data_IF_423479599176
#
_entry.id   IF_423479599176
#
_cell.length_a   1.000
_cell.length_b   1.000
_cell.length_c   1.000
_cell.angle_alpha   90.00
_cell.angle_beta   90.00
_cell.angle_gamma   90.00
#
_symmetry.space_group_name_H-M   'P 1'
#
loop_
_entity.id
_entity.type
_entity.pdbx_description
1 polymer ?
#
# COMPACT_ATOMS: atom_id res chain seq x y z
N UNK A 1 -8.15 -53.97 5.41
CA UNK A 1 -7.82 -53.89 6.89
C UNK A 1 -6.58 -52.75 7.25
N UNK A 2 -6.39 -51.82 6.35
CA UNK A 2 -5.17 -51.06 6.68
C UNK A 2 -5.52 -49.98 6.29
N UNK A 3 -6.60 -48.82 6.81
CA UNK A 3 -6.31 -47.27 6.71
C UNK A 3 -6.38 -46.83 8.00
N UNK A 4 -4.97 -47.30 8.92
CA UNK A 4 -4.91 -46.59 10.07
C UNK A 4 -3.08 -46.59 9.70
N UNK A 5 -3.26 -44.89 9.74
CA UNK A 5 -1.79 -44.53 9.77
C UNK A 5 -1.35 -42.62 8.67
N UNK A 6 -2.13 -42.26 8.50
CA UNK A 6 -2.08 -40.90 8.23
C UNK A 6 -2.93 -39.90 8.71
N UNK A 7 -2.61 -39.90 10.68
CA UNK A 7 -3.00 -38.47 11.57
C UNK A 7 -2.05 -37.74 11.11
N UNK A 8 -1.92 -36.43 10.28
CA UNK A 8 -1.05 -35.28 10.20
C UNK A 8 -1.78 -34.29 11.66
N UNK A 9 -0.96 -35.32 12.42
CA UNK A 9 -0.79 -34.36 13.77
C UNK A 9 -0.45 -32.75 13.60
N UNK A 10 -1.09 -31.48 13.73
CA UNK A 10 -0.71 -30.34 13.84
C UNK A 10 -0.19 -30.16 14.48
N UNK A 11 1.52 -29.94 14.96
CA UNK A 11 1.97 -29.45 16.42
C UNK A 11 1.87 -28.35 16.15
N UNK A 12 0.99 -27.83 16.87
CA UNK A 12 1.27 -25.93 16.56
C UNK A 12 2.42 -25.51 17.64
N UNK A 13 3.46 -25.82 16.71
CA UNK A 13 4.79 -25.40 16.84
C UNK A 13 4.70 -23.67 17.24
N UNK A 14 5.20 -23.71 18.11
CA UNK A 14 5.13 -22.22 19.15
C UNK A 14 6.13 -21.33 18.34
N UNK A 15 6.00 -20.86 17.35
CA UNK A 15 7.41 -19.98 17.04
C UNK A 15 7.83 -18.80 17.80
N UNK A 16 8.96 -18.62 18.62
CA UNK A 16 9.44 -17.48 19.00
C UNK A 16 9.18 -16.28 17.57
N UNK A 17 9.27 -15.29 18.40
CA UNK A 17 9.14 -14.09 17.77
C UNK A 17 10.35 -13.36 16.65
N UNK A 18 11.11 -13.84 17.61
CA UNK A 18 12.69 -13.53 16.61
C UNK A 18 13.09 -14.19 15.76
N UNK A 19 12.49 -15.44 15.64
CA UNK A 19 12.69 -16.52 14.28
C UNK A 19 11.95 -15.58 13.40
N UNK A 20 10.57 -15.40 13.23
CA UNK A 20 9.88 -15.01 12.47
C UNK A 20 10.51 -13.78 11.95
N UNK A 21 10.85 -12.79 12.37
CA UNK A 21 11.44 -11.38 12.29
C UNK A 21 12.86 -11.79 11.60
N UNK A 22 13.61 -12.78 11.96
CA UNK A 22 14.59 -13.11 11.07
C UNK A 22 14.74 -13.80 10.03
N UNK A 23 13.68 -14.02 9.73
CA UNK A 23 13.00 -14.61 7.82
C UNK A 23 12.75 -13.78 7.19
N UNK A 24 13.81 -13.67 6.04
CA UNK A 24 14.33 -12.31 5.26
C UNK A 24 13.10 -12.38 4.23
N UNK A 25 12.58 -13.72 3.57
CA UNK A 25 11.57 -14.02 2.42
C UNK A 25 10.23 -13.81 3.23
N UNK A 26 10.01 -13.83 4.35
CA UNK A 26 8.74 -14.04 4.91
C UNK A 26 8.17 -12.33 5.20
N UNK A 27 9.66 -11.67 5.01
CA UNK A 27 8.92 -9.82 5.33
C UNK A 27 9.07 -9.29 3.70
N UNK A 28 9.96 -10.01 3.14
CA UNK A 28 9.38 -9.62 1.57
C UNK A 28 7.72 -10.12 1.28
N UNK A 29 7.76 -11.33 1.30
CA UNK A 29 5.99 -11.72 1.22
C UNK A 29 5.36 -11.09 1.90
N UNK A 30 5.39 -10.14 2.99
CA UNK A 30 4.37 -9.29 3.76
C UNK A 30 4.29 -8.20 3.37
N UNK A 31 5.37 -7.31 3.09
CA UNK A 31 5.43 -6.36 2.40
C UNK A 31 5.14 -6.38 0.97
N UNK A 32 5.21 -6.69 0.36
CA UNK A 32 4.83 -6.83 -1.39
C UNK A 32 3.26 -7.35 -1.23
N UNK A 33 2.35 -8.41 -0.05
CA UNK A 33 0.98 -8.81 -0.12
C UNK A 33 0.31 -7.54 0.33
N UNK A 34 0.98 -6.52 1.11
CA UNK A 34 0.34 -5.23 1.70
C UNK A 34 0.62 -4.22 0.48
N UNK A 35 1.53 -4.39 -0.24
CA UNK A 35 1.78 -3.20 -1.99
C UNK A 35 0.35 -3.52 -2.69
N UNK A 36 0.00 -4.94 -3.36
CA UNK A 36 -0.94 -5.43 -4.07
C UNK A 36 -2.20 -5.11 -3.39
N UNK A 37 -2.30 -6.07 -1.76
CA UNK A 37 -3.38 -6.06 -1.25
C UNK A 37 -3.78 -5.32 -0.24
N UNK A 38 -3.88 -3.59 -0.47
CA UNK A 38 -3.28 -2.84 0.64
C UNK A 38 -5.39 -2.63 1.44
N UNK A 39 -5.40 -3.02 3.25
CA UNK A 39 -6.18 -3.37 3.82
C UNK A 39 -7.01 -1.73 3.73
N UNK A 40 -6.66 -0.41 3.52
CA UNK A 40 -6.89 0.30 3.02
C UNK A 40 -6.74 1.10 1.57
N UNK A 41 -7.64 0.76 0.87
CA UNK A 41 -7.51 1.39 -0.62
C UNK A 41 -7.15 2.83 -0.88
N UNK A 42 -8.12 3.69 -0.01
CA UNK A 42 -8.26 4.94 -0.31
C UNK A 42 -7.72 5.86 0.64
N UNK A 43 -7.01 7.28 0.95
CA UNK A 43 -6.69 7.68 2.33
C UNK A 43 -7.21 9.61 1.73
N UNK A 44 -8.06 9.79 2.48
CA UNK A 44 -7.95 11.21 3.09
C UNK A 44 -7.24 11.67 3.28
N UNK A 45 -6.85 12.99 3.15
CA UNK A 45 -6.00 14.68 3.98
C UNK A 45 -6.98 15.42 3.90
N UNK A 46 -7.01 16.30 4.88
CA UNK A 46 -7.20 17.68 4.82
C UNK A 46 -6.68 18.44 4.78
N UNK A 47 -6.29 19.52 3.76
CA UNK A 47 -5.26 21.12 3.51
C UNK A 47 -5.84 21.85 4.93
N UNK A 48 -4.97 21.88 6.26
CA UNK A 48 -5.00 22.81 7.02
C UNK A 48 -4.61 24.22 6.93
N UNK A 49 -3.83 24.35 5.77
CA UNK A 49 -3.74 26.20 5.38
C UNK A 49 -3.40 25.88 4.05
N UNK A 50 -3.20 27.14 2.81
CA UNK A 50 -3.56 26.93 1.62
C UNK A 50 -1.84 26.54 0.85
N UNK A 51 -1.64 25.16 0.41
CA UNK A 51 -0.45 24.73 0.34
C UNK A 51 -0.53 24.69 -1.50
N UNK A 52 0.66 24.31 -2.20
CA UNK A 52 1.28 23.99 -3.25
C UNK A 52 1.74 22.85 -3.72
N UNK A 53 0.73 21.74 -3.99
CA UNK A 53 1.29 20.08 -4.35
C UNK A 53 1.84 20.00 -5.80
N UNK A 54 3.34 19.81 -5.98
CA UNK A 54 3.83 19.47 -6.71
C UNK A 54 3.97 17.98 -7.12
N UNK A 55 3.48 18.01 -8.75
CA UNK A 55 3.23 16.60 -9.26
C UNK A 55 4.86 15.81 -10.03
N UNK A 56 5.28 15.09 -9.73
CA UNK A 56 6.20 14.10 -10.36
C UNK A 56 5.98 14.37 -11.56
N UNK A 57 4.74 13.78 -12.39
CA UNK A 57 4.22 13.99 -13.59
C UNK A 57 3.20 15.23 -14.07
N UNK A 58 3.43 15.67 -15.36
CA UNK A 58 2.49 17.29 -15.44
C UNK A 58 1.03 16.13 -15.74
N UNK A 59 0.11 17.21 -15.54
CA UNK A 59 -1.68 16.98 -15.77
C UNK A 59 -1.96 17.79 -16.83
N UNK A 60 -2.58 17.35 -17.80
CA UNK A 60 -3.22 18.17 -18.20
C UNK A 60 -4.14 18.77 -18.07
N UNK A 61 -4.65 20.39 -18.45
CA UNK A 61 -5.46 21.24 -18.04
C UNK A 61 -6.48 20.90 -18.98
N UNK A 62 -8.31 21.97 -18.96
CA UNK A 62 -9.16 21.85 -19.77
C UNK A 62 -8.40 22.72 -20.95
N UNK A 63 -7.87 23.73 -21.08
CA UNK A 63 -6.73 24.35 -22.07
C UNK A 63 -5.99 23.52 -22.90
N UNK A 64 -5.42 22.19 -22.26
CA UNK A 64 -4.66 21.54 -23.04
C UNK A 64 -3.34 21.84 -22.57
N UNK A 65 -2.62 23.19 -21.72
CA UNK A 65 -2.03 23.53 -20.70
C UNK A 65 -1.10 22.31 -19.91
N UNK A 66 -0.03 21.69 -19.88
CA UNK A 66 0.77 20.97 -18.76
C UNK A 66 1.22 21.80 -17.81
N UNK A 67 0.04 20.95 -16.28
CA UNK A 67 0.76 21.32 -15.22
C UNK A 67 1.33 20.63 -14.40
N UNK A 68 2.31 21.32 -13.84
CA UNK A 68 3.60 20.65 -13.09
C UNK A 68 2.86 20.90 -11.18
N UNK A 69 2.16 21.44 -10.94
CA UNK A 69 1.59 22.41 -9.22
C UNK A 69 0.05 22.50 -9.30
N UNK A 70 -0.18 22.16 -8.32
CA UNK A 70 -2.18 22.20 -7.95
C UNK A 70 -2.00 22.79 -7.09
N UNK A 71 -2.74 24.15 -6.49
CA UNK A 71 -2.65 24.93 -5.16
C UNK A 71 -4.13 24.04 -5.04
N UNK A 72 -4.19 23.99 -3.28
CA UNK A 72 -5.05 23.49 -2.77
C UNK A 72 -5.43 24.67 -1.52
N UNK A 73 -6.62 24.79 -1.45
CA UNK A 73 -6.87 26.04 -0.60
C UNK A 73 -7.56 24.94 0.69
N UNK A 74 -7.10 25.63 2.23
CA UNK A 74 -7.30 25.42 3.30
C UNK A 74 -8.43 24.75 3.36
N UNK A 75 -9.06 24.05 4.09
CA UNK A 75 -10.16 22.82 4.73
C UNK A 75 -10.72 22.04 3.23
N UNK A 76 -9.68 21.93 2.34
CA UNK A 76 -10.17 21.29 0.96
C UNK A 76 -9.48 19.87 1.24
N UNK A 77 -10.43 18.99 0.89
CA UNK A 77 -10.04 17.34 1.28
C UNK A 77 -9.77 16.84 -0.02
N UNK A 78 -8.19 16.07 -0.08
CA UNK A 78 -7.82 15.39 -1.35
C UNK A 78 -7.85 14.32 -1.04
N UNK A 79 -8.26 13.45 -2.06
CA UNK A 79 -8.53 12.16 -1.90
C UNK A 79 -7.43 11.11 -2.79
N UNK A 80 -6.18 10.37 -1.85
CA UNK A 80 -5.59 9.36 -3.04
C UNK A 80 -5.99 8.30 -2.71
N UNK A 81 -5.71 7.26 -3.62
CA UNK A 81 -5.62 5.92 -3.96
C UNK A 81 -4.41 5.40 -3.49
N UNK A 82 -4.60 4.74 -2.76
CA UNK A 82 -3.18 3.67 -2.19
C UNK A 82 -2.82 2.68 -3.22
N UNK A 83 -4.29 1.93 -3.23
CA UNK A 83 -4.01 0.85 -4.67
C UNK A 83 -3.35 1.32 -5.53
N UNK A 84 -3.77 2.13 -6.32
CA UNK A 84 -3.09 2.91 -7.58
C UNK A 84 -1.51 3.29 -7.70
N UNK A 85 -1.42 3.90 -6.26
CA UNK A 85 -0.21 4.53 -6.21
C UNK A 85 0.77 3.67 -6.05
N UNK A 86 0.36 2.33 -5.46
CA UNK A 86 1.24 1.43 -5.34
C UNK A 86 1.63 0.32 -6.57
N UNK A 87 0.80 0.11 -7.21
CA UNK A 87 1.26 -0.53 -8.36
C UNK A 87 1.53 0.14 -9.54
N UNK A 88 1.50 2.19 -9.65
CA UNK A 88 2.66 3.06 -10.44
C UNK A 88 3.12 1.87 -10.95
N UNK A 89 3.53 2.09 -12.78
CA UNK A 89 4.82 1.42 -13.31
C UNK A 89 5.58 2.45 -13.27
N UNK A 90 5.20 3.29 -13.07
CA UNK A 90 6.39 4.85 -13.59
C UNK A 90 7.42 4.79 -12.07
N UNK A 91 7.10 3.68 -11.34
CA UNK A 91 8.00 4.00 -10.05
C UNK A 91 8.06 2.48 -9.35
#
# INVERSE_FOLDING_TARGET
>A
MLWRLVKHRHVVTNIAYDVIVSLPYLDVISHETLCVHVPALKRFREAHMDVVLTLTEPIRDLDGTLMHKIFVPKDIHVFVSICLSNNNLDI
#
